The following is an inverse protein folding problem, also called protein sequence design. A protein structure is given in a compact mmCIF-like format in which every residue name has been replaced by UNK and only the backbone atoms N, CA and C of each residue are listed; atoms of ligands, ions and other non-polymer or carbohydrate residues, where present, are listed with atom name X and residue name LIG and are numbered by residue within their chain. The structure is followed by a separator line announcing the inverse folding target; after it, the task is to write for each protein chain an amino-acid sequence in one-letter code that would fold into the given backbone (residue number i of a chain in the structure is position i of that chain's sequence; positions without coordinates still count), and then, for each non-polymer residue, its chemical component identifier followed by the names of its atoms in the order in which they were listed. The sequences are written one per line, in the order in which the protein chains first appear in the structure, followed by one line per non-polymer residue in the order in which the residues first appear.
data_IF_722545868670
#
_entry.id   IF_722545868670
#
_cell.length_a   1.000
_cell.length_b   1.000
_cell.length_c   1.000
_cell.angle_alpha   90.00
_cell.angle_beta   90.00
_cell.angle_gamma   90.00
#
_symmetry.space_group_name_H-M   'P 1'
#
loop_
_entity.id
_entity.type
_entity.pdbx_description
1 polymer ?
#
# COMPACT_ATOMS: atom_id res chain seq x y z
N UNK A 1 -6.28 -0.99 -37.73
CA UNK A 1 -7.40 -0.86 -36.85
C UNK A 1 -6.59 -2.14 -36.01
N UNK A 2 -5.88 -1.15 -34.87
CA UNK A 2 -5.52 -2.44 -33.95
C UNK A 2 -6.23 -1.92 -32.54
N UNK A 3 -7.38 -2.86 -32.38
CA UNK A 3 -8.54 -2.84 -30.90
C UNK A 3 -7.99 -4.00 -30.09
N UNK A 4 -7.34 -3.80 -29.38
CA UNK A 4 -7.22 -5.10 -28.52
C UNK A 4 -6.69 -4.87 -27.55
N UNK A 5 -7.09 -4.01 -26.34
CA UNK A 5 -7.00 -3.58 -25.42
C UNK A 5 -7.69 -4.43 -24.03
N UNK A 6 -5.90 -5.45 -24.22
CA UNK A 6 -6.21 -6.58 -23.21
C UNK A 6 -6.34 -6.03 -21.79
N UNK A 7 -7.26 -5.89 -20.99
CA UNK A 7 -7.24 -5.58 -19.67
C UNK A 7 -5.27 -5.85 -18.89
N UNK A 8 -4.84 -5.22 -18.48
CA UNK A 8 -3.66 -5.30 -17.49
C UNK A 8 -3.71 -6.88 -16.73
N UNK A 9 -2.78 -7.18 -16.42
CA UNK A 9 -2.46 -8.48 -16.04
C UNK A 9 -2.48 -8.28 -14.09
N UNK A 10 -3.25 -8.56 -13.23
CA UNK A 10 -3.19 -8.43 -12.43
C UNK A 10 -2.21 -8.10 -11.26
N UNK A 11 -0.99 -8.15 -11.74
CA UNK A 11 0.26 -7.96 -10.96
C UNK A 11 0.32 -6.28 -11.38
N UNK A 12 0.14 -6.11 -12.93
CA UNK A 12 0.05 -4.18 -13.12
C UNK A 12 -1.25 -3.85 -12.43
N UNK A 13 -2.26 -4.48 -12.89
CA UNK A 13 -3.45 -3.62 -11.78
C UNK A 13 -3.24 -3.55 -10.49
N UNK A 14 -2.37 -4.22 -9.55
CA UNK A 14 -2.43 -4.25 -8.28
C UNK A 14 -0.84 -3.35 -8.06
N UNK A 15 -0.34 -3.06 -9.27
CA UNK A 15 1.39 -2.00 -9.10
C UNK A 15 0.72 -0.68 -9.58
N UNK A 16 -0.47 -0.64 -10.73
CA UNK A 16 -1.31 0.91 -10.43
C UNK A 16 -2.02 1.48 -8.97
N UNK A 17 -2.26 0.66 -9.06
CA UNK A 17 -3.16 1.05 -7.05
C UNK A 17 -2.22 1.63 -6.37
N UNK A 18 -1.06 0.91 -5.74
CA UNK A 18 0.05 1.09 -5.50
C UNK A 18 0.69 1.72 -5.65
N UNK A 19 1.20 2.67 -7.21
CA UNK A 19 1.78 4.06 -7.82
C UNK A 19 0.92 4.66 -7.16
N UNK A 20 -0.41 4.59 -7.48
CA UNK A 20 -1.32 5.98 -7.08
C UNK A 20 -1.22 6.29 -5.61
N UNK A 21 -0.94 5.52 -4.72
CA UNK A 21 -0.73 4.97 -3.17
C UNK A 21 -0.17 5.97 -2.85
N UNK A 22 1.20 5.43 -3.41
CA UNK A 22 2.77 5.87 -2.99
C UNK A 22 2.96 5.32 -1.79
N UNK A 23 2.53 4.81 -1.00
CA UNK A 23 2.75 3.79 0.37
C UNK A 23 2.29 2.55 0.41
N UNK A 24 3.22 1.63 0.87
CA UNK A 24 2.66 0.53 1.31
C UNK A 24 1.30 0.49 2.18
N UNK A 25 0.27 0.06 1.81
CA UNK A 25 -1.28 -0.58 2.07
C UNK A 25 -1.99 -1.56 2.07
N UNK A 26 -2.88 -2.00 3.02
CA UNK A 26 -3.72 -3.21 3.30
C UNK A 26 -3.69 -3.32 2.12
N UNK A 27 -3.74 -4.71 1.57
CA UNK A 27 -4.50 -5.45 0.21
C UNK A 27 -5.86 -5.44 0.07
N UNK A 28 -6.43 -5.15 1.19
CA UNK A 28 -8.08 -4.57 1.01
C UNK A 28 -8.01 -3.25 -0.25
N UNK A 29 -7.28 -2.44 0.70
CA UNK A 29 -7.35 -1.33 0.11
C UNK A 29 -6.60 -0.67 -1.26
N UNK A 30 -6.11 -1.88 -1.84
CA UNK A 30 -5.70 -1.65 -3.10
C UNK A 30 -6.44 -2.05 -4.01
N UNK A 31 -6.95 -3.59 -3.50
CA UNK A 31 -8.56 -3.97 -4.41
C UNK A 31 -9.54 -3.01 -4.15
N UNK A 32 -9.78 -1.98 -3.07
CA UNK A 32 -11.04 -0.82 -3.31
C UNK A 32 -10.38 0.05 -4.38
N UNK A 33 -9.34 0.39 -3.94
CA UNK A 33 -9.43 1.32 -5.07
C UNK A 33 -9.02 1.16 -6.52
N UNK A 34 -8.41 -0.07 -6.54
CA UNK A 34 -8.33 -0.53 -8.01
C UNK A 34 -9.90 -0.47 -8.33
N UNK A 35 -10.60 -1.45 -8.20
CA UNK A 35 -11.74 -1.44 -8.39
C UNK A 35 -12.84 -0.08 -8.61
N UNK A 36 -12.75 0.85 -7.76
CA UNK A 36 -13.31 2.40 -7.80
C UNK A 36 -12.63 3.24 -8.72
N UNK A 37 -11.25 3.14 -9.18
CA UNK A 37 -10.55 4.00 -9.48
C UNK A 37 -10.57 3.52 -11.06
N UNK A 38 -9.88 2.70 -11.04
CA UNK A 38 -9.65 1.88 -12.81
C UNK A 38 -10.71 0.66 -13.37
N UNK A 39 -10.26 0.37 -14.27
CA UNK A 39 -10.85 -0.71 -15.06
C UNK A 39 -10.12 -2.23 -14.83
N UNK A 40 -10.94 -3.27 -14.39
CA UNK A 40 -10.29 -4.57 -14.24
C UNK A 40 -10.62 -5.22 -13.16
N UNK A 41 -10.52 -6.23 -12.63
CA UNK A 41 -11.00 -7.29 -12.10
C UNK A 41 -9.73 -7.76 -10.80
N UNK A 42 -8.91 -7.22 -10.50
CA UNK A 42 -8.46 -7.14 -9.16
C UNK A 42 -9.20 -7.76 -7.95
N UNK A 43 -9.16 -8.89 -7.49
CA UNK A 43 -9.64 -9.09 -6.30
C UNK A 43 -8.63 -9.32 -5.09
N UNK A 44 -9.10 -9.72 -4.14
CA UNK A 44 -8.10 -10.07 -2.77
C UNK A 44 -7.80 -11.96 -3.17
N UNK A 45 -8.11 -12.77 -4.03
CA UNK A 45 -7.80 -14.11 -4.46
C UNK A 45 -6.60 -13.74 -5.74
N UNK A 46 -7.26 -13.16 -6.77
CA UNK A 46 -6.33 -12.77 -7.47
C UNK A 46 -5.21 -12.11 -6.76
N UNK A 47 -5.01 -11.17 -5.58
CA UNK A 47 -3.91 -10.45 -5.24
C UNK A 47 -3.00 -11.55 -4.39
N UNK A 48 -3.71 -12.40 -3.50
CA UNK A 48 -3.08 -13.34 -2.97
C UNK A 48 -2.47 -14.72 -3.63
N UNK A 49 -2.95 -14.80 -4.65
CA UNK A 49 -2.44 -15.50 -5.98
C UNK A 49 -0.83 -14.83 -6.85
N UNK A 50 -1.10 -13.79 -6.78
CA UNK A 50 0.23 -12.93 -6.86
C UNK A 50 1.56 -12.99 -6.09
N UNK A 51 0.30 -12.70 -4.81
CA UNK A 51 2.09 -12.31 -4.05
C UNK A 51 2.94 -13.96 -2.98
N UNK A 52 1.70 -14.94 -3.54
CA UNK A 52 2.57 -16.31 -3.48
C UNK A 52 3.41 -16.66 -4.24
N UNK A 53 2.58 -16.23 -5.91
CA UNK A 53 3.79 -16.67 -6.88
C UNK A 53 5.22 -15.82 -6.87
N UNK A 54 5.13 -14.60 -6.48
CA UNK A 54 6.23 -14.14 -6.09
C UNK A 54 7.28 -14.28 -5.32
N UNK A 55 6.50 -14.64 -4.13
CA UNK A 55 7.19 -15.60 -3.16
C UNK A 55 8.78 -17.05 -3.24
N UNK A 56 7.24 -17.77 -3.99
CA UNK A 56 7.41 -19.20 -4.17
C UNK A 56 8.26 -19.43 -5.79
N UNK A 57 7.89 -18.27 -6.61
CA UNK A 57 8.97 -18.38 -8.10
C UNK A 57 10.08 -17.61 -7.72
N UNK A 58 10.29 -16.79 -7.02
CA UNK A 58 11.55 -16.01 -6.66
C UNK A 58 12.71 -16.66 -7.44
N UNK A 59 13.56 -15.96 -8.21
CA UNK A 59 15.01 -16.18 -8.82
C UNK A 59 15.72 -15.01 -8.78
N UNK A 60 16.92 -14.80 -7.81
CA UNK A 60 17.58 -13.93 -7.83
C UNK A 60 18.00 -13.24 -9.29
N UNK A 61 18.69 -14.17 -10.37
CA UNK A 61 18.75 -14.38 -11.80
C UNK A 61 17.35 -13.86 -12.82
N UNK A 62 16.31 -13.91 -12.58
CA UNK A 62 15.21 -13.14 -12.83
C UNK A 62 15.30 -11.49 -12.97
N UNK A 63 15.45 -11.09 -14.24
CA UNK A 63 15.32 -9.81 -14.95
C UNK A 63 13.45 -9.66 -14.31
N UNK A 64 13.87 -8.75 -13.41
CA UNK A 64 11.81 -7.94 -13.21
C UNK A 64 12.21 -6.46 -12.91
N UNK A 65 11.17 -5.73 -13.35
CA UNK A 65 11.31 -4.53 -13.43
C UNK A 65 10.56 -4.42 -11.99
N UNK A 66 9.72 -5.04 -11.48
CA UNK A 66 9.00 -4.60 -9.63
C UNK A 66 8.68 -5.81 -9.80
N UNK A 67 8.50 -5.85 -8.08
CA UNK A 67 7.56 -7.49 -7.57
C UNK A 67 7.03 -6.75 -6.44
N UNK A 68 5.82 -7.62 -6.75
CA UNK A 68 4.50 -6.95 -5.22
C UNK A 68 4.80 -8.10 -3.99
N UNK A 69 5.10 -7.32 -3.50
CA UNK A 69 5.96 -8.03 -1.50
C UNK A 69 5.26 -7.15 -0.81
N UNK A 70 5.42 -8.18 0.88
CA UNK A 70 5.20 -7.79 1.61
C UNK A 70 5.72 -6.36 2.34
N UNK A 71 5.11 -5.29 2.80
CA UNK A 71 5.82 -4.66 3.34
C UNK A 71 6.71 -5.25 4.52
N UNK A 72 7.79 -5.02 5.42
CA UNK A 72 8.62 -5.28 6.64
C UNK A 72 7.97 -4.77 8.00
N UNK A 73 7.50 -5.71 8.81
CA UNK A 73 7.81 -4.84 10.66
C UNK A 73 9.21 -4.34 10.28
N UNK A 74 9.75 -3.52 11.55
CA UNK A 74 10.65 -2.96 12.35
C UNK A 74 11.32 -4.10 12.96
N UNK A 75 11.33 -5.53 13.21
CA UNK A 75 11.73 -6.75 13.42
C UNK A 75 12.34 -7.47 11.73
N UNK A 76 12.19 -6.88 10.56
CA UNK A 76 12.30 -7.22 9.54
C UNK A 76 11.13 -8.40 9.06
N UNK A 77 9.83 -8.66 9.62
CA UNK A 77 9.51 -9.87 9.25
C UNK A 77 8.48 -9.13 8.57
N UNK A 78 7.04 -10.34 7.45
CA UNK A 78 6.53 -9.91 6.85
C UNK A 78 5.02 -9.37 7.40
N UNK A 79 5.25 -7.78 7.29
CA UNK A 79 3.97 -7.29 7.54
C UNK A 79 2.72 -7.83 6.59
N UNK A 80 2.15 -9.09 7.39
CA UNK A 80 1.15 -9.94 6.48
C UNK A 80 0.06 -9.07 6.02
N UNK A 81 -0.63 -8.69 4.81
CA UNK A 81 -1.74 -8.03 4.47
C UNK A 81 -1.17 -6.69 4.06
N UNK A 82 0.07 -5.81 4.59
CA UNK A 82 0.30 -4.84 3.94
C UNK A 82 1.11 -4.87 2.73
N UNK A 83 0.84 -4.64 1.44
CA UNK A 83 1.65 -4.76 0.45
C UNK A 83 2.39 -3.47 -0.14
N UNK A 84 3.44 -3.54 -0.56
CA UNK A 84 4.45 -2.88 -1.43
C UNK A 84 4.96 -3.38 -2.57
N UNK A 85 5.70 -2.29 -3.05
CA UNK A 85 6.68 -2.65 -4.75
C UNK A 85 7.98 -2.93 -3.82
N UNK A 86 8.84 -3.80 -5.03
CA UNK A 86 9.88 -4.00 -4.17
C UNK A 86 10.95 -2.98 -4.98
N UNK A 87 10.49 -1.94 -5.92
CA UNK A 87 11.67 -0.97 -6.35
C UNK A 87 11.41 0.56 -5.36
N UNK A 88 10.56 0.33 -4.41
CA UNK A 88 10.44 1.86 -3.77
C UNK A 88 12.10 1.72 -1.94
N UNK A 89 12.07 2.73 -2.17
CA UNK A 89 13.63 2.41 -1.09
C UNK A 89 13.18 2.09 0.27
N UNK A 90 14.14 1.54 0.83
CA UNK A 90 13.80 0.72 2.64
C UNK A 90 12.92 0.93 3.20
N UNK A 91 13.51 2.84 3.68
CA UNK A 91 12.54 2.94 4.15
C UNK A 91 10.74 3.32 3.94
N UNK A 92 10.41 3.43 3.31
CA UNK A 92 8.86 3.02 2.39
C UNK A 92 8.37 2.02 2.73
N UNK A 93 9.34 1.04 2.43
CA UNK A 93 8.62 -0.62 2.53
C UNK A 93 8.89 -1.49 3.96
N UNK A 94 9.22 -0.62 4.94
CA UNK A 94 9.30 -0.40 6.44
C UNK A 94 8.12 -0.19 7.30
N UNK A 95 7.23 -0.62 7.66
CA UNK A 95 5.59 -0.27 8.83
C UNK A 95 6.63 -0.67 10.21
N UNK A 96 5.31 0.39 10.67
CA UNK A 96 5.23 0.47 12.24
C UNK A 96 4.25 0.65 12.03
N UNK A 97 3.38 0.68 13.79
CA UNK A 97 1.77 1.28 13.83
C UNK A 97 2.05 2.75 13.23
N UNK A 98 2.77 3.96 14.22
CA UNK A 98 3.06 4.88 13.84
C UNK A 98 2.91 5.05 11.86
N UNK A 99 3.92 4.12 11.21
CA UNK A 99 3.63 4.43 10.02
C UNK A 99 2.60 4.17 8.82
N UNK A 100 1.97 3.37 9.51
CA UNK A 100 0.70 2.79 8.90
C UNK A 100 -0.44 3.75 9.14
N UNK A 101 -0.34 4.56 10.29
CA UNK A 101 -1.54 5.77 10.76
C UNK A 101 -1.42 6.85 9.67
N UNK A 102 0.67 7.35 9.88
CA UNK A 102 0.44 8.35 8.16
C UNK A 102 0.49 7.45 6.86
N UNK A 103 0.66 6.31 6.45
CA UNK A 103 0.14 6.11 5.62
C UNK A 103 -0.97 5.49 4.98
N UNK A 104 -1.67 5.32 5.88
CA UNK A 104 -3.04 5.66 5.36
C UNK A 104 -3.82 7.04 5.50
N UNK A 105 -3.22 8.32 6.12
CA UNK A 105 -3.45 9.52 6.13
C UNK A 105 -3.34 9.98 4.18
N UNK A 106 -1.89 9.98 4.35
CA UNK A 106 -1.06 9.25 2.67
C UNK A 106 -1.66 8.76 1.95
N UNK A 107 -2.45 7.88 1.91
CA UNK A 107 -3.36 7.24 1.05
C UNK A 107 -4.68 8.16 0.26
N UNK A 108 -5.50 8.43 2.01
CA UNK A 108 -6.71 9.14 1.92
C UNK A 108 -6.29 10.55 0.68
N UNK A 109 -5.09 11.18 0.97
CA UNK A 109 -5.20 12.55 0.22
C UNK A 109 -4.59 12.53 -1.49
N UNK A 110 -3.89 11.02 -1.73
CA UNK A 110 -3.56 10.76 -2.83
C UNK A 110 -4.86 10.18 -3.65
N UNK A 111 -5.76 9.41 -2.94
CA UNK A 111 -7.53 9.02 -3.66
C UNK A 111 -8.16 10.47 -3.68
N UNK A 112 -8.07 10.95 -2.93
CA UNK A 112 -8.99 12.27 -2.66
C UNK A 112 -8.56 13.33 -3.81
N UNK A 113 -7.08 13.77 -4.05
CA UNK A 113 -6.82 14.70 -5.13
C UNK A 113 -7.10 13.96 -6.18
N UNK A 114 -6.83 12.44 -6.49
CA UNK A 114 -7.15 11.79 -7.75
C UNK A 114 -8.56 12.14 -8.39
N UNK A 115 -9.36 11.85 -7.71
CA UNK A 115 -10.90 11.76 -7.56
C UNK A 115 -11.28 13.52 -7.80
N UNK A 116 -10.44 14.31 -7.38
CA UNK A 116 -10.52 15.81 -7.33
C UNK A 116 -10.18 16.69 -8.83
N UNK A 117 -9.60 15.87 -9.77
CA UNK A 117 -8.86 15.73 -10.99
C UNK A 117 -9.33 15.72 -11.84
N UNK A 118 -10.60 14.57 -11.89
CA UNK A 118 -11.52 13.84 -12.77
C UNK A 118 -12.44 14.68 -12.97
N UNK A 119 -12.79 14.99 -14.37
CA UNK A 119 -14.10 15.49 -14.83
C UNK A 119 -15.61 15.28 -14.02
N UNK A 120 -15.68 13.47 -14.07
CA UNK A 120 -16.45 13.09 -13.19
C UNK A 120 -16.16 11.85 -12.31
N UNK A 121 -16.36 11.95 -11.03
CA UNK A 121 -16.48 10.69 -10.01
C UNK A 121 -17.76 9.84 -10.38
N UNK A 122 -17.08 8.42 -10.23
CA UNK A 122 -18.39 7.75 -10.19
C UNK A 122 -19.29 7.24 -9.12
N UNK A 123 -20.04 6.40 -8.85
CA UNK A 123 -20.58 6.22 -7.34
C UNK A 123 -19.90 5.53 -6.80
N UNK A 124 -19.04 4.24 -7.21
CA UNK A 124 -17.79 3.64 -6.42
C UNK A 124 -16.57 4.90 -5.67
N UNK A 125 -16.26 5.67 -6.90
CA UNK A 125 -14.94 6.43 -5.90
C UNK A 125 -15.63 7.17 -4.78
N UNK A 126 -16.77 7.93 -5.17
CA UNK A 126 -17.44 8.63 -3.78
C UNK A 126 -17.56 7.81 -2.88
N UNK A 127 -18.53 6.63 -3.21
CA UNK A 127 -18.70 5.32 -2.10
C UNK A 127 -16.97 5.13 -1.34
N UNK A 128 -16.24 4.98 -1.92
CA UNK A 128 -14.61 4.94 -1.40
C UNK A 128 -14.23 5.91 -0.75
N UNK A 129 -14.28 7.43 -1.06
CA UNK A 129 -14.14 8.58 -0.50
C UNK A 129 -15.01 8.83 0.93
N UNK A 130 -16.49 7.73 0.66
CA UNK A 130 -17.10 7.96 2.24
C UNK A 130 -16.46 6.99 3.04
N UNK A 131 -16.38 5.77 2.85
CA UNK A 131 -15.61 5.01 3.98
C UNK A 131 -13.92 5.43 4.39
N UNK A 132 -13.54 6.20 3.92
CA UNK A 132 -12.14 6.68 3.86
C UNK A 132 -12.28 7.86 4.79
N UNK A 133 -13.22 8.52 4.65
CA UNK A 133 -13.56 9.45 5.40
C UNK A 133 -13.91 9.19 7.49
N UNK A 134 -14.04 8.54 7.25
CA UNK A 134 -14.38 7.99 8.73
C UNK A 134 -13.07 7.52 9.58
N UNK A 135 -11.98 7.34 8.90
CA UNK A 135 -10.67 7.04 9.29
C UNK A 135 -10.15 8.81 9.41
N UNK A 136 -10.67 9.64 8.91
CA UNK A 136 -9.55 10.72 8.88
C UNK A 136 -10.10 11.25 9.67
N UNK A 137 -9.27 12.62 11.12
CA UNK A 137 -10.23 13.81 11.93
C UNK A 137 -10.61 14.85 11.10
N UNK A 138 -12.11 15.08 11.31
CA UNK A 138 -12.58 16.04 10.60
C UNK A 138 -13.05 15.28 9.02
N UNK A 139 -12.73 14.07 8.81
CA UNK A 139 -12.73 14.05 7.65
C UNK A 139 -14.37 13.73 7.07
N UNK A 140 -15.38 13.06 8.01
CA UNK A 140 -16.18 13.15 7.59
C UNK A 140 -17.58 14.09 7.52
N UNK A 141 -17.39 15.28 8.51
CA UNK A 141 -17.33 16.46 7.85
C UNK A 141 -17.31 17.49 6.47
N UNK A 142 -16.00 17.05 6.22
CA UNK A 142 -15.27 17.61 5.17
C UNK A 142 -16.20 16.55 4.11
N UNK A 143 -16.39 15.49 3.91
CA UNK A 143 -17.01 14.43 3.01
C UNK A 143 -18.48 15.44 3.19
N UNK A 144 -18.99 15.74 3.87
CA UNK A 144 -20.64 15.40 4.22
C UNK A 144 -20.96 16.52 2.69
N UNK A 145 -20.15 17.45 2.08
CA UNK A 145 -20.34 18.40 0.94
C UNK A 145 -20.01 17.53 -0.17
N UNK A 146 -19.72 15.94 -0.46
CA UNK A 146 -19.37 15.58 -1.15
C UNK A 146 -18.36 16.10 -2.13
N UNK A 147 -17.24 16.62 -1.37
CA UNK A 147 -16.36 17.79 -2.40
C UNK A 147 -14.75 16.66 -1.56
N UNK A 148 -14.12 16.32 -2.53
CA UNK A 148 -12.91 15.13 -2.31
C UNK A 148 -11.82 16.41 -2.00
N UNK A 149 -11.52 17.63 -2.44
CA UNK A 149 -10.70 18.32 -1.87
C UNK A 149 -10.42 18.67 -0.52
N UNK A 150 -11.78 18.62 0.02
CA UNK A 150 -12.19 18.91 1.38
C UNK A 150 -11.77 17.76 2.54
N UNK A 151 -11.70 16.77 1.77
CA UNK A 151 -11.50 15.48 2.38
C UNK A 151 -9.52 15.42 2.25
N UNK A 152 -9.25 16.15 0.93
CA UNK A 152 -7.97 15.97 0.69
C UNK A 152 -6.98 16.94 2.16
N UNK A 153 -7.23 18.41 2.20
CA UNK A 153 -7.05 19.36 2.93
C UNK A 153 -7.45 18.52 4.21
N UNK A 154 -8.51 18.02 5.14
CA UNK A 154 -8.41 17.27 5.83
C UNK A 154 -7.37 16.55 6.41
N UNK A 155 -7.19 15.43 5.45
CA UNK A 155 -5.98 14.15 5.49
C UNK A 155 -4.85 15.22 5.56
N UNK A 156 -4.01 15.87 5.37
CA UNK A 156 -3.34 16.57 5.03
C UNK A 156 -3.04 17.08 6.06
N UNK A 157 -3.67 17.52 6.95
CA UNK A 157 -3.76 18.15 8.22
C UNK A 157 -3.78 17.65 9.40
N UNK A 158 -4.55 16.53 9.11
CA UNK A 158 -4.30 15.15 10.01
C UNK A 158 -2.74 14.64 10.21
N UNK A 159 -2.65 14.64 8.83
CA UNK A 159 -1.09 14.24 8.50
C UNK A 159 -0.03 14.52 8.92
N UNK A 160 0.38 16.15 9.05
CA UNK A 160 1.02 17.02 9.43
C UNK A 160 1.32 17.04 10.71
N UNK A 161 -0.11 16.93 11.30
CA UNK A 161 -0.07 16.58 13.20
C UNK A 161 0.54 15.12 13.11
N UNK A 162 0.92 14.15 12.56
CA UNK A 162 1.40 12.92 13.03
C UNK A 162 2.61 13.19 13.30
N UNK A 163 3.31 12.44 14.51
CA UNK A 163 4.51 12.58 14.46
C UNK A 163 5.07 11.46 13.63
N UNK A 164 6.48 12.02 12.97
CA UNK A 164 7.49 10.84 12.16
C UNK A 164 8.25 10.21 12.34
N UNK A 165 7.73 8.64 11.75
CA UNK A 165 8.90 7.33 11.98
C UNK A 165 9.52 7.37 11.64
N UNK A 166 11.00 7.78 11.94
CA UNK A 166 12.48 7.60 12.04
C UNK A 166 12.49 6.57 11.96
N UNK A 167 13.27 5.68 10.49
CA UNK A 167 13.94 4.63 10.91
C UNK A 167 15.08 4.58 11.86
N UNK A 168 15.13 3.47 12.56
CA UNK A 168 16.31 3.54 13.43
C UNK A 168 17.67 3.25 12.96
N UNK A 169 18.77 4.03 12.73
CA UNK A 169 20.05 3.73 12.31
C UNK A 169 20.37 2.03 12.29
N UNK A 170 19.94 1.47 13.73
CA UNK A 170 20.01 -0.15 13.66
C UNK A 170 19.64 -0.76 12.60
N UNK A 171 18.28 -0.46 12.92
CA UNK A 171 17.43 -1.34 11.44
C UNK A 171 17.88 -1.01 10.04
N UNK A 172 18.72 0.10 9.54
CA UNK A 172 19.34 0.29 8.18
C UNK A 172 20.08 -0.69 8.17
N UNK A 173 21.17 -0.33 9.23
CA UNK A 173 22.22 -1.58 9.16
C UNK A 173 22.00 -2.84 9.23
N UNK A 174 20.52 -3.41 9.77
CA UNK A 174 20.38 -4.66 9.95
C UNK A 174 19.88 -5.16 7.84
N UNK A 175 18.77 -3.98 7.71
CA UNK A 175 18.55 -4.15 6.22
C UNK A 175 19.90 -4.23 5.30
N UNK A 176 20.60 -3.78 5.70
CA UNK A 176 21.93 -3.66 4.40
C UNK A 176 22.47 -5.02 5.04
N UNK A 177 22.31 -6.02 5.51
CA UNK A 177 22.59 -7.01 5.74
C UNK A 177 22.12 -8.46 4.98
N UNK A 178 20.71 -8.30 4.61
CA UNK A 178 19.73 -8.72 4.70
C UNK A 178 20.10 -9.62 2.66
N UNK A 179 20.10 -10.52 2.43
CA UNK A 179 20.01 -10.96 1.23
C UNK A 179 19.00 -10.01 0.65
N UNK A 180 18.99 -10.81 -0.91
CA UNK A 180 17.70 -9.54 -1.51
C UNK A 180 16.14 -10.57 -1.39
N UNK A 181 16.07 -12.25 -1.25
CA UNK A 181 15.00 -12.65 -0.69
C UNK A 181 14.42 -12.20 0.23
N UNK A 182 15.52 -11.93 1.11
CA UNK A 182 15.05 -11.27 2.96
C UNK A 182 14.36 -10.01 2.66
N UNK A 183 15.09 -9.32 2.31
CA UNK A 183 14.69 -7.99 1.90
C UNK A 183 12.83 -7.49 0.85
N UNK A 184 12.98 -8.75 0.48
CA UNK A 184 11.42 -8.81 -0.15
C UNK A 184 10.72 -9.34 0.72
N UNK A 185 10.63 -10.33 0.91
CA UNK A 185 10.01 -11.51 1.75
C UNK A 185 9.95 -11.43 3.13
N UNK A 186 10.78 -11.03 3.94
CA UNK A 186 11.25 -10.81 4.94
C UNK A 186 11.99 -12.06 5.94
N UNK A 187 12.51 -11.80 6.93
CA UNK A 187 13.42 -12.89 7.79
C UNK A 187 12.33 -13.60 8.30
N UNK A 188 12.60 -15.09 8.69
CA UNK A 188 11.74 -15.68 9.38
C UNK A 188 11.62 -15.33 10.44
N UNK A 189 10.36 -15.27 10.89
CA UNK A 189 10.31 -15.04 12.43
C UNK A 189 10.75 -16.96 13.18
N UNK A 190 11.36 -16.90 13.60
CA UNK A 190 11.85 -18.24 14.82
C UNK A 190 10.89 -17.37 15.72
N UNK A 191 9.70 -18.86 16.31
CA UNK A 191 8.85 -18.91 17.40
C UNK A 191 10.11 -18.80 18.24
N UNK A 192 9.83 -17.54 18.89
CA UNK A 192 10.53 -17.42 20.32
C UNK A 192 10.25 -18.19 21.18
N UNK A 193 11.15 -19.51 21.62
CA UNK A 193 11.42 -20.32 22.44
C UNK A 193 10.83 -19.39 23.90
N UNK A 194 9.68 -19.17 23.90
CA UNK A 194 8.98 -19.35 25.41
C UNK A 194 9.79 -20.12 26.44
N UNK A 195 10.45 -19.69 27.07
CA UNK A 195 11.57 -19.65 28.26
C UNK A 195 10.39 -20.22 29.42
N UNK A 196 10.35 -21.39 29.20
CA UNK A 196 9.90 -22.13 30.92
C UNK A 196 10.42 -21.55 32.11
N UNK A 197 9.67 -20.95 32.60
CA UNK A 197 10.33 -20.79 34.14
C UNK A 197 10.20 -21.63 35.15
#
# INVERSE_FOLDING_TARGET
MISSTTLPGVREQARHALLLLGVPAPARLLVDVHTALFDGDLSMSSLAAVLRDEERHYDPHALAAYRICPALHHDLTAARGQITLSGWPPARRLVSPAANRANALAAVVRIAEFVAIRAQAGAAALDLLRRLADGVPGGSEAFLVHDPRALADAARAALAATAGDEVPEALERRWDRLDERQRLFGVMSLPHQRGRG
#
